data_IF_414396384198
#
_entry.id   IF_414396384198
#
_cell.length_a   1.000
_cell.length_b   1.000
_cell.length_c   1.000
_cell.angle_alpha   90.00
_cell.angle_beta   90.00
_cell.angle_gamma   90.00
#
_symmetry.space_group_name_H-M   'P 1'
#
loop_
_entity.id
_entity.type
_entity.pdbx_description
1 polymer ?
#
# COMPACT_ATOMS: atom_id res chain seq x y z
N UNK A 1 5.83 -6.07 -24.63
CA UNK A 1 6.17 -6.03 -23.29
C UNK A 1 5.84 -4.94 -22.15
N UNK A 2 6.50 -3.22 -22.49
CA UNK A 2 5.56 -2.28 -21.56
C UNK A 2 3.94 -1.75 -21.79
N UNK A 3 3.27 -2.19 -22.78
CA UNK A 3 1.83 -2.50 -22.87
C UNK A 3 1.00 -3.02 -21.48
N UNK A 4 1.68 -4.35 -21.60
CA UNK A 4 1.09 -5.86 -20.37
C UNK A 4 1.48 -4.92 -19.11
N UNK A 5 2.76 -4.81 -19.03
CA UNK A 5 2.79 -4.19 -17.69
C UNK A 5 2.29 -2.97 -17.09
N UNK A 6 1.80 -2.49 -18.32
CA UNK A 6 0.95 -1.30 -17.86
C UNK A 6 -0.18 -1.48 -17.04
N UNK A 7 -1.00 -2.59 -17.94
CA UNK A 7 -2.43 -3.33 -17.80
C UNK A 7 -2.30 -3.64 -16.49
N UNK A 8 -1.54 -4.74 -16.67
CA UNK A 8 -1.27 -5.36 -15.17
C UNK A 8 -1.06 -4.66 -13.81
N UNK A 9 -0.37 -3.25 -13.82
CA UNK A 9 -0.17 -2.16 -13.18
C UNK A 9 -1.60 -1.45 -12.68
N UNK A 10 -2.01 -1.02 -13.72
CA UNK A 10 -3.75 -0.23 -13.91
C UNK A 10 -4.58 -1.18 -13.01
N UNK A 11 -4.84 -2.84 -13.11
CA UNK A 11 -5.51 -3.42 -12.91
C UNK A 11 -5.26 -3.71 -11.44
N UNK A 12 -4.21 -3.96 -11.17
CA UNK A 12 -3.45 -4.18 -9.57
C UNK A 12 -3.99 -2.84 -8.78
N UNK A 13 -3.40 -1.62 -9.52
CA UNK A 13 -4.09 -0.21 -8.65
C UNK A 13 -5.53 -0.36 -8.20
N UNK A 14 -6.43 -0.40 -9.07
CA UNK A 14 -8.19 -0.90 -8.92
C UNK A 14 -8.41 -1.70 -8.29
N UNK A 15 -7.31 -2.73 -8.22
CA UNK A 15 -7.89 -4.07 -7.26
C UNK A 15 -7.37 -3.24 -5.49
N UNK A 16 -6.25 -2.81 -5.83
CA UNK A 16 -6.27 -2.08 -4.42
C UNK A 16 -6.75 -1.20 -3.87
N UNK A 17 -7.32 -0.45 -4.20
CA UNK A 17 -8.61 0.66 -4.56
C UNK A 17 -9.53 -0.04 -3.85
N UNK A 18 -9.80 -1.43 -4.28
CA UNK A 18 -11.44 -2.16 -3.85
C UNK A 18 -11.17 -2.33 -2.42
N UNK A 19 -9.91 -3.29 -2.58
CA UNK A 19 -9.56 -3.84 -0.88
C UNK A 19 -9.45 -2.52 0.21
N UNK A 20 -9.02 -1.59 -0.06
CA UNK A 20 -8.98 -0.54 0.63
C UNK A 20 -10.02 0.36 1.29
N UNK A 21 -10.85 -0.13 0.38
CA UNK A 21 -12.27 0.34 0.52
C UNK A 21 -13.53 -0.52 1.35
N UNK A 22 -13.15 -1.30 1.36
CA UNK A 22 -14.25 -2.59 1.23
C UNK A 22 -13.46 -3.16 3.00
N UNK A 23 -12.41 -3.43 3.09
CA UNK A 23 -11.70 -3.79 4.54
C UNK A 23 -12.31 -3.51 5.39
N UNK A 24 -11.85 -2.00 6.02
CA UNK A 24 -12.30 -1.07 6.37
C UNK A 24 -14.34 -1.16 6.76
N UNK A 25 -15.19 -1.83 5.82
CA UNK A 25 -16.49 -1.71 6.13
C UNK A 25 -17.10 -2.96 6.57
N UNK A 26 -16.04 -4.07 6.80
CA UNK A 26 -15.81 -4.73 8.06
C UNK A 26 -15.71 -4.71 9.22
N UNK A 27 -15.11 -3.56 9.54
CA UNK A 27 -15.29 -3.35 11.05
C UNK A 27 -16.47 -3.22 11.70
N UNK A 28 -16.83 -3.45 12.65
CA UNK A 28 -17.95 -3.51 14.00
C UNK A 28 -18.09 -4.60 14.92
N UNK A 29 -19.02 -4.13 15.88
CA UNK A 29 -19.34 -4.96 17.27
C UNK A 29 -19.51 -6.35 16.61
N UNK A 30 -20.35 -6.97 15.17
CA UNK A 30 -20.40 -8.10 14.94
C UNK A 30 -19.01 -8.39 13.64
N UNK A 31 -18.62 -7.51 13.28
CA UNK A 31 -17.52 -7.25 12.06
C UNK A 31 -16.35 -8.06 12.60
N UNK A 32 -15.44 -8.06 11.56
CA UNK A 32 -14.20 -8.18 11.69
C UNK A 32 -13.01 -6.93 12.45
N UNK A 33 -12.13 -7.23 13.43
CA UNK A 33 -11.07 -6.52 13.86
C UNK A 33 -9.87 -6.43 12.90
N UNK A 34 -9.39 -4.83 12.92
CA UNK A 34 -7.37 -5.00 12.27
C UNK A 34 -6.59 -5.86 12.34
N UNK A 35 -6.49 -6.59 13.45
CA UNK A 35 -5.79 -8.10 13.77
C UNK A 35 -5.97 -9.00 12.50
N UNK A 36 -6.99 -9.34 13.01
CA UNK A 36 -7.53 -10.55 12.38
C UNK A 36 -8.08 -10.27 10.46
N UNK A 37 -8.40 -9.05 10.17
CA UNK A 37 -8.67 -8.97 8.84
C UNK A 37 -6.83 -8.73 8.39
N UNK A 38 -6.08 -8.05 8.80
CA UNK A 38 -4.23 -8.07 8.58
C UNK A 38 -4.03 -9.40 8.34
N UNK A 39 -4.32 -10.37 9.48
CA UNK A 39 -3.90 -12.22 9.70
C UNK A 39 -4.56 -12.42 8.34
N UNK A 40 -5.59 -12.61 8.15
CA UNK A 40 -6.32 -13.24 7.21
C UNK A 40 -5.94 -12.73 6.14
N UNK A 41 -5.70 -11.39 5.57
CA UNK A 41 -5.06 -10.93 4.22
C UNK A 41 -4.01 -11.91 3.59
N UNK A 42 -3.49 -11.54 4.89
CA UNK A 42 -1.52 -12.28 4.70
C UNK A 42 -1.44 -13.94 4.63
N UNK A 43 -2.78 -14.22 5.24
CA UNK A 43 -2.52 -15.74 5.17
C UNK A 43 -2.95 -16.24 3.90
N UNK A 44 -4.18 -15.85 3.66
CA UNK A 44 -4.89 -15.96 2.13
C UNK A 44 -4.33 -15.85 1.14
N UNK A 45 -3.07 -14.58 1.09
CA UNK A 45 -2.42 -14.99 -0.13
C UNK A 45 -1.05 -15.42 -0.34
N UNK A 46 -0.48 -16.23 0.55
CA UNK A 46 0.61 -17.39 0.52
C UNK A 46 -0.22 -18.35 -0.31
N UNK A 47 -1.09 -19.44 -0.44
CA UNK A 47 -1.55 -20.50 -1.25
C UNK A 47 -1.44 -19.93 -2.75
N UNK A 48 -1.62 -18.14 -2.73
CA UNK A 48 -2.05 -17.66 -4.07
C UNK A 48 -0.74 -17.60 -4.72
N UNK A 49 -0.04 -17.14 -3.97
CA UNK A 49 1.69 -16.69 -4.43
C UNK A 49 2.53 -18.08 -4.63
N UNK A 50 2.22 -19.13 -3.50
CA UNK A 50 3.05 -20.38 -3.75
C UNK A 50 2.32 -20.81 -4.81
N UNK A 51 1.36 -21.13 -5.29
CA UNK A 51 1.03 -21.43 -7.15
C UNK A 51 1.46 -20.74 -7.85
N UNK A 52 1.65 -19.09 -7.81
CA UNK A 52 2.18 -18.47 -8.87
C UNK A 52 3.74 -19.02 -8.80
N UNK A 53 4.69 -19.15 -7.91
CA UNK A 53 5.79 -19.30 -7.92
C UNK A 53 6.10 -20.93 -8.56
N UNK A 54 4.93 -21.90 -8.23
CA UNK A 54 5.16 -22.88 -9.01
C UNK A 54 4.91 -22.78 -10.64
N UNK A 55 4.07 -22.17 -11.07
CA UNK A 55 3.64 -21.97 -12.06
C UNK A 55 4.41 -21.21 -12.90
N UNK A 56 5.45 -20.50 -12.49
CA UNK A 56 6.46 -19.78 -13.37
C UNK A 56 7.78 -20.09 -12.83
N UNK A 57 8.16 -21.66 -12.24
CA UNK A 57 9.14 -22.00 -12.09
C UNK A 57 10.41 -21.16 -11.49
N UNK A 58 9.72 -20.14 -10.32
CA UNK A 58 11.02 -19.48 -9.96
C UNK A 58 11.70 -19.89 -8.69
N UNK A 59 13.22 -19.69 -9.07
CA UNK A 59 14.11 -20.49 -8.18
C UNK A 59 13.84 -19.69 -6.74
N UNK A 60 13.33 -20.37 -5.28
CA UNK A 60 13.79 -19.75 -4.08
C UNK A 60 15.13 -20.04 -3.79
N UNK A 61 16.27 -20.27 -4.68
CA UNK A 61 17.03 -20.32 -3.81
C UNK A 61 17.73 -19.15 -3.08
N UNK A 62 17.75 -19.02 -1.83
CA UNK A 62 18.12 -17.55 -1.24
C UNK A 62 19.51 -18.02 -0.63
N UNK A 63 20.55 -16.85 -0.18
CA UNK A 63 21.07 -16.74 0.66
C UNK A 63 20.91 -16.71 2.03
N UNK A 64 21.46 -17.28 3.24
CA UNK A 64 20.99 -17.07 4.40
C UNK A 64 21.81 -15.30 4.71
N UNK A 65 21.90 -14.17 4.30
CA UNK A 65 21.84 -13.17 4.45
C UNK A 65 20.85 -12.60 3.83
N UNK A 66 20.31 -13.06 2.54
CA UNK A 66 19.10 -12.50 1.48
C UNK A 66 17.79 -12.68 2.41
N UNK A 67 17.54 -14.20 2.93
CA UNK A 67 16.83 -14.70 3.56
C UNK A 67 16.34 -13.80 4.58
N UNK A 68 17.42 -13.18 5.93
CA UNK A 68 17.31 -12.07 6.91
C UNK A 68 16.75 -11.03 6.38
N UNK A 69 17.58 -10.08 5.40
CA UNK A 69 16.89 -9.25 4.88
C UNK A 69 15.37 -9.01 4.43
N UNK A 70 14.51 -10.11 3.78
CA UNK A 70 13.67 -10.50 2.96
C UNK A 70 12.43 -10.38 4.77
N UNK A 71 12.98 -11.40 5.32
CA UNK A 71 12.58 -11.41 6.89
C UNK A 71 12.20 -10.05 7.71
N UNK A 72 13.16 -9.28 7.12
CA UNK A 72 13.03 -7.77 8.28
C UNK A 72 12.16 -7.41 7.34
N UNK A 73 12.44 -7.17 5.72
CA UNK A 73 11.60 -6.08 4.92
C UNK A 73 10.31 -7.22 4.96
N UNK A 74 9.98 -7.81 5.04
CA UNK A 74 8.51 -8.21 5.01
C UNK A 74 7.84 -8.30 6.45
N UNK A 75 8.83 -8.29 7.65
CA UNK A 75 8.04 -8.09 9.06
C UNK A 75 7.67 -6.67 9.39
N UNK A 76 9.23 -5.87 9.07
CA UNK A 76 9.08 -4.37 9.18
C UNK A 76 8.14 -3.57 8.15
N UNK A 77 8.65 -3.84 7.24
CA UNK A 77 8.42 -3.20 6.10
C UNK A 77 6.26 -3.08 5.53
N UNK A 78 6.04 -4.87 5.62
CA UNK A 78 4.90 -4.90 5.45
C UNK A 78 3.89 -5.27 6.39
N UNK A 79 4.45 -6.23 7.42
CA UNK A 79 2.77 -6.81 8.24
C UNK A 79 3.02 -5.17 9.28
N UNK A 80 4.30 -4.84 9.90
CA UNK A 80 4.37 -3.75 10.71
C UNK A 80 3.00 -2.62 10.25
N UNK A 81 3.46 -1.94 9.36
CA UNK A 81 3.09 -1.04 8.42
C UNK A 81 1.61 -1.49 7.94
N UNK A 82 1.11 -2.82 7.09
CA UNK A 82 -0.05 -2.90 6.87
C UNK A 82 -1.29 -2.90 8.22
N UNK A 83 -0.24 -3.82 9.35
CA UNK A 83 -1.41 -3.39 10.68
C UNK A 83 -1.67 -2.28 11.21
N UNK A 84 -0.52 -1.50 11.06
CA UNK A 84 -0.93 0.12 11.81
C UNK A 84 -1.94 0.82 10.81
N UNK A 85 -1.80 0.38 9.68
CA UNK A 85 -2.78 1.30 8.51
C UNK A 85 -4.51 0.91 8.95
N UNK A 86 -4.23 -0.49 9.09
CA UNK A 86 -5.38 -1.38 9.41
C UNK A 86 -6.56 -0.60 10.66
N UNK A 87 -5.64 -0.41 11.94
CA UNK A 87 -5.79 0.13 12.74
C UNK A 87 -6.19 1.37 12.70
N UNK A 88 -5.51 2.51 11.97
CA UNK A 88 -5.85 3.76 11.74
C UNK A 88 -7.41 3.92 11.15
N UNK A 89 -7.71 2.88 10.31
CA UNK A 89 -9.08 2.86 9.58
C UNK A 89 -10.28 2.39 10.40
N UNK A 90 -9.22 1.59 11.40
CA UNK A 90 -10.48 1.09 12.46
C UNK A 90 -10.98 2.69 13.73
N UNK A 91 -9.48 3.54 13.71
CA UNK A 91 -10.58 4.75 14.22
C UNK A 91 -10.85 6.17 14.03
N UNK A 92 -10.09 6.27 12.20
CA UNK A 92 -10.29 7.82 11.72
C UNK A 92 -10.93 7.34 10.47
N UNK A 93 -11.84 8.11 9.87
CA UNK A 93 -12.24 8.34 8.30
C UNK A 93 -11.39 7.49 7.47
N UNK A 94 -11.65 6.58 6.34
CA UNK A 94 -10.55 6.38 5.57
C UNK A 94 -10.38 7.11 4.01
N UNK A 95 -11.21 8.11 4.47
CA UNK A 95 -11.40 9.26 3.72
C UNK A 95 -10.20 10.59 3.95
N UNK A 96 -9.26 10.29 5.19
CA UNK A 96 -8.94 11.24 6.17
C UNK A 96 -7.43 10.07 6.08
N UNK A 97 -7.20 9.07 6.60
CA UNK A 97 -6.38 8.10 6.54
C UNK A 97 -5.92 7.84 5.42
N UNK A 98 -6.40 7.65 4.09
CA UNK A 98 -5.65 7.33 2.22
C UNK A 98 -5.14 8.10 2.19
N UNK A 99 -5.17 9.64 2.09
CA UNK A 99 -4.53 10.72 2.13
C UNK A 99 -3.31 10.75 2.58
N UNK A 100 -3.35 10.77 3.42
CA UNK A 100 -2.22 11.03 4.40
C UNK A 100 -1.54 9.67 4.60
N UNK A 101 -1.70 7.95 3.82
CA UNK A 101 -1.11 7.09 3.78
C UNK A 101 -0.51 7.19 2.17
N UNK A 102 -1.21 8.09 1.72
CA UNK A 102 -0.25 8.58 0.14
C UNK A 102 0.93 9.33 -0.13
N UNK A 103 0.49 9.82 0.92
CA UNK A 103 2.12 10.61 1.04
C UNK A 103 3.17 9.65 0.84
N UNK A 104 3.23 8.61 1.25
CA UNK A 104 5.01 8.10 1.57
C UNK A 104 5.64 8.34 0.33
N UNK A 105 5.13 8.11 -0.86
CA UNK A 105 6.14 8.55 -2.19
C UNK A 105 6.88 9.67 -2.17
N UNK A 106 6.30 10.37 -1.55
CA UNK A 106 7.41 11.87 -1.00
C UNK A 106 8.53 11.72 -0.30
N UNK A 107 8.60 10.85 0.68
CA UNK A 107 9.47 10.36 1.55
C UNK A 107 10.07 9.23 1.58
N UNK A 108 9.83 8.56 0.71
CA UNK A 108 10.59 7.42 -0.48
C UNK A 108 11.61 8.70 -1.36
N UNK A 109 10.90 9.16 -2.00
CA UNK A 109 11.79 9.79 -3.07
C UNK A 109 12.69 10.63 -2.25
N UNK A 110 12.34 11.24 -1.34
CA UNK A 110 13.43 12.27 -0.37
C UNK A 110 14.03 11.21 0.15
N UNK A 111 14.06 9.90 0.79
CA UNK A 111 14.72 9.25 1.18
C UNK A 111 16.05 8.78 0.20
N UNK A 112 15.20 8.08 -1.32
CA UNK A 112 16.25 8.35 -2.14
C UNK A 112 17.54 9.04 -2.61
N UNK A 113 16.84 10.14 -2.50
CA UNK A 113 17.93 11.32 -2.72
C UNK A 113 18.98 11.64 -1.75
N UNK A 114 18.39 11.65 -0.43
CA UNK A 114 19.18 11.98 0.55
C UNK A 114 20.08 10.97 0.76
N UNK A 115 19.75 9.08 0.91
CA UNK A 115 20.54 8.03 1.25
C UNK A 115 21.50 7.74 0.16
N UNK A 116 20.50 7.42 -1.65
CA UNK A 116 21.75 7.01 -2.07
C UNK A 116 21.70 7.93 -3.53
N UNK A 117 21.98 9.46 -2.95
CA UNK A 117 22.14 10.31 -4.04
C UNK A 117 21.46 10.30 -5.44
N UNK A 118 20.24 9.59 -5.26
CA UNK A 118 19.42 9.86 -6.79
C UNK A 118 19.44 10.71 -7.06
N UNK A 119 19.53 11.02 -8.65
CA UNK A 119 19.41 12.33 -9.12
C UNK A 119 17.81 12.22 -9.77
N UNK A 120 16.97 13.14 -9.60
CA UNK A 120 15.62 13.12 -9.60
C UNK A 120 15.31 13.78 -11.30
N UNK A 121 14.95 12.49 -12.08
CA UNK A 121 14.62 12.76 -13.27
C UNK A 121 13.67 13.86 -13.71
N UNK A 122 13.37 15.06 -13.96
CA UNK A 122 12.18 15.94 -14.11
C UNK A 122 10.63 15.24 -14.40
N UNK A 123 11.00 13.72 -15.38
CA UNK A 123 9.62 13.30 -15.13
C UNK A 123 9.12 12.56 -14.14
N UNK A 124 10.54 12.21 -13.18
CA UNK A 124 9.84 11.56 -11.80
C UNK A 124 9.67 12.96 -10.87
N UNK A 125 9.99 14.08 -10.58
CA UNK A 125 9.39 15.08 -10.12
C UNK A 125 7.71 15.70 -10.64
N UNK A 126 7.87 15.46 -12.04
CA UNK A 126 6.29 16.02 -12.58
C UNK A 126 5.22 15.12 -11.95
N UNK A 127 5.66 13.85 -12.08
CA UNK A 127 4.84 12.60 -11.83
C UNK A 127 4.19 12.77 -10.11
N UNK A 128 5.43 13.16 -9.53
CA UNK A 128 5.05 13.12 -7.97
C UNK A 128 4.21 14.56 -7.62
N UNK A 129 4.62 15.52 -8.57
CA UNK A 129 3.66 16.94 -8.43
C UNK A 129 2.17 16.25 -8.42
N UNK A 130 1.70 15.99 -9.94
CA UNK A 130 0.49 15.60 -10.07
C UNK A 130 0.18 14.44 -9.56
N UNK A 131 0.58 13.67 -8.79
CA UNK A 131 0.31 12.49 -7.60
C UNK A 131 -0.45 13.78 -6.35
N UNK A 132 0.67 14.51 -5.68
CA UNK A 132 0.33 15.21 -4.80
C UNK A 132 -1.29 16.27 -4.98
N UNK A 133 -0.74 16.70 -5.94
CA UNK A 133 -2.38 17.97 -6.66
C UNK A 133 -3.76 16.93 -6.42
N UNK A 134 -3.63 15.71 -7.08
CA UNK A 134 -4.51 14.67 -6.93
C UNK A 134 -5.03 14.27 -5.30
N UNK A 135 -4.18 14.03 -4.80
CA UNK A 135 -4.12 13.51 -3.14
C UNK A 135 -4.83 14.61 -2.33
N UNK A 136 -4.46 16.05 -2.69
CA UNK A 136 -4.84 17.13 -2.22
C UNK A 136 -6.20 17.42 -2.19
N UNK A 137 -6.77 17.62 -3.52
CA UNK A 137 -8.18 17.65 -4.12
C UNK A 137 -8.81 16.44 -3.41
N UNK A 138 -8.89 15.06 -3.34
CA UNK A 138 -9.28 14.48 -2.49
C UNK A 138 -9.54 14.36 -0.71
N UNK A 139 -8.22 15.00 -0.35
CA UNK A 139 -8.63 15.20 0.97
C UNK A 139 -9.24 16.41 1.42
N UNK A 140 -9.36 17.85 0.81
CA UNK A 140 -9.86 18.73 0.47
C UNK A 140 -11.47 18.32 0.93
N UNK A 141 -12.04 17.35 -0.26
CA UNK A 141 -13.33 16.74 -0.40
C UNK A 141 -13.75 16.19 0.74
N UNK A 142 -12.95 15.20 0.75
CA UNK A 142 -13.23 14.67 2.77
C UNK A 142 -13.07 15.11 3.73
N UNK A 143 -12.56 16.03 3.79
CA UNK A 143 -13.14 17.16 5.12
C UNK A 143 -13.99 18.21 4.77
N UNK A 144 -14.46 18.76 3.67
CA UNK A 144 -15.97 19.49 3.25
C UNK A 144 -16.79 18.17 3.47
N UNK A 145 -17.14 17.34 3.05
CA UNK A 145 -17.96 16.22 3.93
C UNK A 145 -17.84 15.75 5.08
N UNK A 146 -17.04 15.27 5.80
CA UNK A 146 -16.67 15.31 7.25
C UNK A 146 -17.58 16.91 7.89
N UNK A 147 -16.90 18.18 7.37
CA UNK A 147 -17.61 19.17 7.93
C UNK A 147 -19.60 19.55 7.69
N UNK A 148 -19.92 18.57 6.65
CA UNK A 148 -21.45 18.80 6.28
C UNK A 148 -22.49 17.50 7.11
N UNK A 149 -21.68 16.44 7.36
CA UNK A 149 -22.41 15.77 8.48
C UNK A 149 -22.48 15.88 9.61
N UNK A 150 -22.70 16.81 10.16
CA UNK A 150 -22.84 17.41 11.78
C UNK A 150 -24.31 18.00 11.65
#
# INVERSE_FOLDING_TARGET
MKLKGIILTMLSSITFGFAFTLGPMTYGLEGSNPVTLTFLRNFLSLPFLLVIILLLKIDLRVTKKQLRDLIILGFVGNAITTLMLNMAFAYIDVGIVTPIHFTYPIFVTLGCVIFFHEKLSKQKVFALIIAMSGIGCFFITALNSASFGK
#
